data_IF_591264192151
#
_entry.id   IF_591264192151
#
_cell.length_a   1.000
_cell.length_b   1.000
_cell.length_c   1.000
_cell.angle_alpha   90.00
_cell.angle_beta   90.00
_cell.angle_gamma   90.00
#
_symmetry.space_group_name_H-M   'P 1'
#
loop_
_entity.id
_entity.type
_entity.pdbx_description
1 polymer ?
#
# COMPACT_ATOMS: atom_id res chain seq x y z
N UNK A 1 -7.96 9.06 14.66
CA UNK A 1 -6.29 8.66 14.57
C UNK A 1 -6.46 7.59 13.84
N UNK A 2 -6.41 7.47 12.42
CA UNK A 2 -6.15 6.28 11.35
C UNK A 2 -4.73 5.94 11.43
N UNK A 3 -5.04 4.69 11.99
CA UNK A 3 -3.41 3.74 12.06
C UNK A 3 -3.03 3.22 10.86
N UNK A 4 -2.13 3.60 10.49
CA UNK A 4 -0.86 2.78 9.58
C UNK A 4 -0.91 1.20 10.07
N UNK A 5 -0.74 0.59 9.72
CA UNK A 5 -0.30 -0.92 9.67
C UNK A 5 1.15 -1.16 8.22
N UNK A 6 2.21 -1.17 8.89
CA UNK A 6 3.49 -1.80 8.18
C UNK A 6 3.47 -2.93 8.33
N UNK A 7 3.52 -3.71 7.19
CA UNK A 7 4.59 -5.05 6.96
C UNK A 7 5.66 -5.14 6.10
N UNK A 8 6.31 -4.42 7.11
CA UNK A 8 8.15 -4.54 6.10
C UNK A 8 8.64 -5.63 6.15
N UNK A 9 9.65 -6.01 5.46
CA UNK A 9 10.31 -7.43 5.12
C UNK A 9 11.69 -7.00 4.10
N UNK A 10 12.50 -7.87 4.60
CA UNK A 10 13.58 -7.78 3.00
C UNK A 10 13.03 -8.66 1.92
N UNK A 11 13.98 -7.96 1.03
CA UNK A 11 13.62 -8.23 -0.29
C UNK A 11 13.37 -10.12 -0.40
N UNK A 12 12.30 -10.35 -1.53
CA UNK A 12 12.35 -11.73 -1.23
C UNK A 12 11.92 -12.57 -0.13
N UNK A 13 11.87 -12.17 0.79
CA UNK A 13 11.41 -12.86 2.61
C UNK A 13 9.65 -13.21 2.45
N UNK A 14 8.87 -13.56 1.10
CA UNK A 14 7.52 -14.24 1.00
C UNK A 14 6.74 -12.78 1.60
N UNK A 15 6.52 -11.42 1.48
CA UNK A 15 5.91 -10.35 1.41
C UNK A 15 4.15 -10.51 0.84
N UNK A 16 4.74 -10.94 -0.44
CA UNK A 16 3.24 -10.99 -1.26
C UNK A 16 2.65 -11.99 -0.47
N UNK A 17 3.20 -13.08 -0.19
CA UNK A 17 2.62 -14.73 0.25
C UNK A 17 1.79 -13.96 1.62
N UNK A 18 2.43 -13.67 2.28
CA UNK A 18 1.31 -12.79 3.63
C UNK A 18 0.88 -11.75 3.42
N UNK A 19 0.99 -10.96 2.49
CA UNK A 19 -0.32 -9.84 2.12
C UNK A 19 -1.00 -10.66 1.05
N UNK A 20 -1.16 -12.07 0.54
CA UNK A 20 -2.59 -12.48 0.09
C UNK A 20 -2.93 -13.44 1.19
N UNK A 21 -2.22 -13.80 2.25
CA UNK A 21 -2.85 -14.56 2.86
C UNK A 21 -3.82 -13.53 4.02
N UNK A 22 -3.20 -12.14 4.28
CA UNK A 22 -3.71 -11.45 4.92
C UNK A 22 -5.11 -10.80 3.94
N UNK A 23 -4.86 -10.32 2.70
CA UNK A 23 -6.06 -10.31 2.35
C UNK A 23 -7.28 -11.21 1.70
N UNK A 24 -7.07 -12.30 1.83
CA UNK A 24 -7.92 -13.05 1.94
C UNK A 24 -9.05 -13.87 2.99
N UNK A 25 -7.83 -13.55 4.53
CA UNK A 25 -8.76 -13.93 5.80
C UNK A 25 -9.35 -12.48 5.90
N UNK A 26 -9.25 -11.19 5.29
CA UNK A 26 -9.63 -9.86 6.11
C UNK A 26 -10.76 -10.19 5.19
N UNK A 27 -11.02 -10.39 3.63
CA UNK A 27 -11.65 -10.54 2.97
C UNK A 27 -13.00 -11.20 3.11
N UNK A 28 -12.22 -12.59 3.64
CA UNK A 28 -13.70 -13.86 4.06
C UNK A 28 -14.71 -14.30 3.20
N UNK A 29 -13.71 -14.09 1.62
CA UNK A 29 -14.59 -14.86 0.34
C UNK A 29 -14.53 -16.23 0.01
N UNK A 30 -15.31 -16.84 -0.73
CA UNK A 30 -14.51 -18.02 -1.06
C UNK A 30 -14.13 -17.92 -2.31
N UNK A 31 -14.01 -16.90 -3.09
CA UNK A 31 -13.26 -16.31 -4.19
C UNK A 31 -11.91 -16.02 -4.10
N UNK A 32 -10.60 -16.48 -4.30
CA UNK A 32 -9.15 -15.98 -4.03
C UNK A 32 -8.66 -14.69 -4.31
N UNK A 33 -8.48 -13.68 -3.73
CA UNK A 33 -8.00 -12.62 -4.38
C UNK A 33 -6.88 -12.29 -5.28
N UNK A 34 -6.92 -11.85 -6.22
CA UNK A 34 -6.09 -11.86 -7.47
C UNK A 34 -4.83 -11.14 -7.38
N UNK A 35 -3.56 -11.48 -7.67
CA UNK A 35 -2.55 -10.83 -7.55
C UNK A 35 -2.52 -8.97 -7.51
N UNK A 36 -2.73 -8.76 -8.89
CA UNK A 36 -3.03 -7.90 -9.69
C UNK A 36 -3.69 -7.00 -8.01
N UNK A 37 -4.72 -7.39 -7.60
CA UNK A 37 -5.41 -6.68 -7.11
C UNK A 37 -4.80 -6.52 -5.58
N UNK A 38 -3.82 -6.81 -4.85
CA UNK A 38 -2.95 -6.79 -3.80
C UNK A 38 -2.70 -5.39 -3.89
N UNK A 39 -2.15 -5.31 -4.76
CA UNK A 39 -1.74 -3.77 -4.13
C UNK A 39 -2.29 -2.62 -4.10
N UNK A 40 -4.04 -2.95 -4.75
CA UNK A 40 -5.13 -2.16 -4.27
C UNK A 40 -5.66 -2.17 -2.69
N UNK A 41 -5.49 -4.00 -2.33
CA UNK A 41 -5.99 -3.86 -1.10
C UNK A 41 -4.87 -3.86 0.14
N UNK A 42 -3.05 -3.59 -0.75
CA UNK A 42 -2.61 -3.32 0.60
C UNK A 42 -1.41 -2.13 -0.37
N UNK A 43 -1.70 -1.19 -0.48
CA UNK A 43 -0.80 -0.30 -1.45
C UNK A 43 0.82 -0.71 -0.58
N UNK A 44 2.00 -0.21 -1.63
CA UNK A 44 3.31 -0.24 -1.46
C UNK A 44 3.54 1.36 -1.35
N UNK A 45 4.19 1.39 0.12
CA UNK A 45 4.76 2.75 0.52
C UNK A 45 5.73 3.43 -0.51
N UNK A 46 6.64 2.51 -0.69
CA UNK A 46 7.80 2.50 -1.40
C UNK A 46 7.64 2.96 -2.70
N UNK A 47 6.49 2.73 -3.16
CA UNK A 47 6.07 2.67 -4.81
C UNK A 47 5.92 4.46 -5.36
N UNK A 48 7.25 4.44 -6.72
CA UNK A 48 7.33 5.69 -6.91
C UNK A 48 6.23 6.70 -7.57
N UNK A 49 4.94 5.89 -8.11
CA UNK A 49 4.02 6.52 -8.62
C UNK A 49 3.43 7.76 -7.64
N UNK A 50 3.51 7.22 -5.95
CA UNK A 50 3.21 7.92 -5.10
C UNK A 50 3.83 9.05 -5.02
N UNK A 51 5.12 9.19 -4.60
CA UNK A 51 5.98 10.36 -4.67
C UNK A 51 5.98 11.53 -5.70
N UNK A 52 5.39 10.63 -7.19
CA UNK A 52 5.48 12.10 -8.31
C UNK A 52 4.48 11.98 -7.98
N UNK A 53 2.98 11.68 -7.49
CA UNK A 53 1.86 12.70 -7.15
C UNK A 53 2.17 13.62 -6.08
N UNK A 54 2.90 13.57 -5.13
CA UNK A 54 2.83 14.39 -4.27
C UNK A 54 3.79 15.07 -3.95
N UNK A 55 4.80 14.83 -5.27
CA UNK A 55 6.30 15.95 -5.69
C UNK A 55 6.57 15.34 -7.23
N UNK A 56 5.94 16.67 -8.45
CA UNK A 56 6.11 15.78 -9.72
C UNK A 56 7.77 16.69 -10.28
N UNK A 57 8.75 15.65 -10.81
CA UNK A 57 9.38 16.03 -11.45
C UNK A 57 10.43 16.04 -9.97
N UNK A 58 10.30 15.03 -9.59
CA UNK A 58 11.41 14.27 -8.62
C UNK A 58 12.31 13.76 -9.54
N UNK A 59 13.76 13.56 -9.25
CA UNK A 59 14.82 12.66 -9.85
C UNK A 59 14.37 10.89 -9.64
N UNK A 60 15.19 10.40 -10.53
CA UNK A 60 15.23 8.70 -10.82
C UNK A 60 15.74 8.71 -9.85
N UNK A 61 16.80 9.13 -9.03
CA UNK A 61 17.73 8.26 -7.79
C UNK A 61 17.03 9.60 -6.73
N UNK A 62 16.66 8.94 -5.33
CA UNK A 62 16.10 10.05 -4.55
C UNK A 62 17.59 9.42 -3.43
N UNK A 63 18.09 10.86 -2.94
CA UNK A 63 18.86 10.42 -1.33
C UNK A 63 17.52 9.86 -0.62
N UNK A 64 17.98 9.55 0.72
CA UNK A 64 17.30 9.09 2.00
C UNK A 64 16.93 10.01 2.38
N UNK A 65 17.25 10.99 2.91
CA UNK A 65 16.62 12.74 2.99
C UNK A 65 15.89 12.83 2.12
N UNK A 66 15.92 13.39 1.16
CA UNK A 66 14.89 13.25 -0.49
C UNK A 66 13.68 12.53 -0.17
N UNK A 67 13.94 11.57 0.18
CA UNK A 67 12.62 10.37 0.40
C UNK A 67 12.02 10.62 1.88
N UNK A 68 13.32 10.80 2.69
CA UNK A 68 12.11 10.81 4.07
C UNK A 68 11.26 12.00 4.13
N UNK A 69 11.79 13.14 3.56
CA UNK A 69 10.82 14.35 3.34
C UNK A 69 9.45 14.31 2.40
N UNK A 70 9.54 13.32 1.91
CA UNK A 70 8.21 12.94 0.74
C UNK A 70 7.39 12.09 1.83
N UNK A 71 7.87 11.03 2.84
CA UNK A 71 7.05 10.00 3.16
C UNK A 71 5.94 10.98 3.80
N UNK A 72 5.96 11.48 4.65
CA UNK A 72 4.42 11.85 5.60
C UNK A 72 3.35 12.48 4.53
N UNK A 73 4.11 13.41 3.36
CA UNK A 73 2.66 13.78 2.48
C UNK A 73 2.29 12.02 1.80
N UNK A 74 3.24 11.28 1.62
CA UNK A 74 3.04 9.77 0.93
C UNK A 74 1.55 8.86 1.55
N UNK A 75 2.14 9.11 2.82
CA UNK A 75 1.73 8.36 4.17
C UNK A 75 -0.18 8.68 4.22
N UNK A 76 0.26 10.18 3.91
CA UNK A 76 -1.23 11.15 3.85
C UNK A 76 -1.68 10.76 2.92
N UNK A 77 -1.55 10.52 1.75
CA UNK A 77 -2.39 10.25 0.18
C UNK A 77 -2.53 9.17 0.33
N UNK A 78 -2.06 7.85 1.08
CA UNK A 78 -1.97 6.35 1.20
C UNK A 78 -3.58 6.52 2.29
N UNK A 79 -3.43 7.05 3.45
CA UNK A 79 -4.39 6.87 4.41
C UNK A 79 -5.57 7.09 3.74
N UNK A 80 -6.05 8.26 2.54
CA UNK A 80 -7.15 8.83 2.14
C UNK A 80 -7.37 7.75 0.95
N UNK A 81 -6.31 7.33 0.41
CA UNK A 81 -6.44 6.06 -0.63
C UNK A 81 -7.56 5.25 -0.28
N UNK A 82 -6.95 4.04 0.99
CA UNK A 82 -7.25 3.43 1.59
C UNK A 82 -8.87 3.76 2.47
N UNK A 83 -9.21 5.03 2.73
CA UNK A 83 -10.54 5.63 3.57
C UNK A 83 -11.52 5.54 2.52
N UNK A 84 -11.32 5.15 1.41
CA UNK A 84 -12.53 5.19 0.42
C UNK A 84 -13.00 3.95 0.37
N UNK A 85 -14.35 4.14 0.05
CA UNK A 85 -14.97 2.21 0.46
C UNK A 85 -14.97 1.44 -1.10
N UNK A 86 -13.57 1.44 -1.40
CA UNK A 86 -13.76 0.89 -2.72
C UNK A 86 -13.66 -0.63 -2.37
N UNK A 87 -14.05 -1.58 -1.24
CA UNK A 87 -14.38 -2.35 -1.01
C UNK A 87 -15.53 -2.70 -0.67
N UNK A 88 -16.60 -2.53 -0.86
CA UNK A 88 -17.78 -3.24 -0.39
C UNK A 88 -17.20 -4.48 0.68
N UNK A 89 -17.59 -4.32 1.71
CA UNK A 89 -17.69 -5.52 2.45
C UNK A 89 -19.20 -5.96 2.02
N UNK A 90 -19.82 -6.98 1.14
CA UNK A 90 -20.92 -7.68 1.25
C UNK A 90 -20.95 -8.44 2.59
N UNK A 91 -21.42 -8.31 3.73
CA UNK A 91 -21.37 -9.09 4.69
C UNK A 91 -22.74 -10.20 3.95
N UNK A 92 -22.34 -10.97 3.50
CA UNK A 92 -22.81 -12.26 3.11
C UNK A 92 -23.02 -12.80 4.72
#
# INVERSE_FOLDING_TARGET
MGKILWLASYPKSGNTWTRAFLGNLMRGQSTPLDLEDLTRFMPLDSARRYFEAVAPGLSEILSSEQAAAQRGPVQAMLRRIWARPTITWSRS
#
